data_IF_625561129436
#
_entry.id   IF_625561129436
#
_cell.length_a   1.000
_cell.length_b   1.000
_cell.length_c   1.000
_cell.angle_alpha   90.00
_cell.angle_beta   90.00
_cell.angle_gamma   90.00
#
_symmetry.space_group_name_H-M   'P 1'
#
loop_
_entity.id
_entity.type
_entity.pdbx_description
1 polymer ?
#
# COMPACT_ATOMS: atom_id res chain seq x y z
N UNK A 1 -0.59 -5.78 18.18
CA UNK A 1 -0.91 -5.23 16.48
C UNK A 1 0.18 -3.95 16.25
N UNK A 2 0.48 -3.52 15.29
CA UNK A 2 1.10 -2.51 15.35
C UNK A 2 -0.06 -1.88 14.50
N UNK A 3 1.23 -0.44 14.14
CA UNK A 3 0.22 0.89 13.63
C UNK A 3 -0.80 -0.06 11.79
N UNK A 4 -0.57 -0.81 10.81
CA UNK A 4 -0.72 -1.03 10.10
C UNK A 4 -2.13 -1.62 10.50
N UNK A 5 -2.14 -2.69 11.36
CA UNK A 5 -3.18 -3.13 11.76
C UNK A 5 -4.45 -2.31 12.44
N UNK A 6 -3.78 -1.30 12.82
CA UNK A 6 -4.95 -0.65 13.79
C UNK A 6 -5.03 0.64 12.29
N UNK A 7 -4.62 0.32 11.24
CA UNK A 7 -5.04 1.36 10.02
C UNK A 7 -6.12 0.50 9.66
N UNK A 8 -5.78 -0.45 9.14
CA UNK A 8 -6.40 -1.60 8.34
C UNK A 8 -7.71 -1.78 9.49
N UNK A 9 -7.64 -1.78 10.77
CA UNK A 9 -8.81 -2.60 11.57
C UNK A 9 -10.22 -1.15 11.39
N UNK A 10 -9.27 0.18 10.95
CA UNK A 10 -10.09 1.61 11.26
C UNK A 10 -10.90 1.35 10.00
N UNK A 11 -10.09 1.14 8.70
CA UNK A 11 -10.53 1.22 7.41
C UNK A 11 -11.89 0.15 7.32
N UNK A 12 -11.73 -0.84 7.72
CA UNK A 12 -12.89 -2.03 7.38
C UNK A 12 -13.75 -1.66 8.98
N UNK A 13 -13.63 -0.71 9.73
CA UNK A 13 -14.50 -0.16 10.80
C UNK A 13 -15.83 0.86 9.65
N UNK A 14 -15.43 1.50 8.80
CA UNK A 14 -15.55 2.64 8.47
C UNK A 14 -16.42 1.87 6.63
N UNK A 15 -15.59 1.27 6.18
CA UNK A 15 -15.64 0.95 4.90
C UNK A 15 -16.15 -0.57 5.10
N UNK A 16 -16.06 -1.20 5.69
CA UNK A 16 -16.18 -2.86 5.31
C UNK A 16 -16.45 -3.40 7.07
N UNK A 17 -17.83 -3.02 7.47
CA UNK A 17 -18.45 -3.24 8.75
C UNK A 17 -19.02 -4.64 8.61
N UNK A 18 -20.06 -5.18 7.63
CA UNK A 18 -20.17 -6.84 7.60
C UNK A 18 -19.46 -7.43 7.23
N UNK A 19 -18.08 -7.32 7.02
CA UNK A 19 -16.63 -8.26 7.07
C UNK A 19 -16.21 -8.25 7.98
N UNK A 20 -16.24 -7.21 8.76
CA UNK A 20 -15.73 -6.98 9.91
C UNK A 20 -16.56 -7.84 11.36
N UNK A 21 -17.72 -7.60 11.26
CA UNK A 21 -18.45 -8.72 12.18
C UNK A 21 -18.57 -10.20 11.80
N UNK A 22 -18.13 -10.20 10.47
CA UNK A 22 -17.79 -11.77 10.06
C UNK A 22 -16.60 -12.58 11.10
N UNK A 23 -15.63 -11.76 11.13
CA UNK A 23 -14.28 -12.04 11.44
C UNK A 23 -14.42 -12.87 13.02
N UNK A 24 -13.64 -14.01 12.97
CA UNK A 24 -14.01 -14.68 14.44
C UNK A 24 -13.53 -14.35 15.13
N UNK A 25 -12.32 -13.88 14.99
CA UNK A 25 -11.08 -12.89 16.04
C UNK A 25 -10.21 -11.73 15.26
N UNK A 26 -10.88 -10.57 15.28
CA UNK A 26 -10.62 -9.24 14.50
C UNK A 26 -8.98 -8.98 15.11
N UNK A 27 -9.01 -8.89 16.27
CA UNK A 27 -7.74 -8.88 17.13
C UNK A 27 -6.59 -9.56 16.33
N UNK A 28 -6.77 -11.21 16.50
CA UNK A 28 -5.40 -11.83 15.57
C UNK A 28 -5.65 -11.18 14.41
N UNK A 29 -6.83 -11.03 13.52
CA UNK A 29 -6.60 -11.10 11.74
C UNK A 29 -5.62 -10.15 11.45
N UNK A 30 -5.98 -8.55 12.93
CA UNK A 30 -5.57 -7.80 11.97
C UNK A 30 -4.34 -7.68 12.78
N UNK A 31 -3.99 -8.46 13.49
CA UNK A 31 -2.04 -8.42 14.04
C UNK A 31 -1.65 -8.77 12.88
N UNK A 32 -1.76 -9.88 12.66
CA UNK A 32 -1.59 -10.98 11.68
C UNK A 32 -1.42 -9.91 10.34
N UNK A 33 -2.37 -9.11 9.86
CA UNK A 33 -2.83 -8.48 8.45
C UNK A 33 -1.30 -7.31 8.55
N UNK A 34 -1.52 -6.68 9.70
CA UNK A 34 -0.47 -5.94 10.61
C UNK A 34 0.58 -6.03 10.52
N UNK A 35 1.38 -7.35 10.49
CA UNK A 35 2.75 -8.05 10.29
C UNK A 35 3.12 -8.16 9.19
N UNK A 36 2.16 -8.86 8.27
CA UNK A 36 2.46 -8.71 6.39
C UNK A 36 2.79 -7.81 6.26
N UNK A 37 1.81 -6.89 6.47
CA UNK A 37 1.90 -5.19 5.61
C UNK A 37 3.27 -4.74 5.95
N UNK A 38 3.23 -4.91 7.45
CA UNK A 38 5.36 -4.49 7.79
C UNK A 38 5.92 -5.12 7.16
N UNK A 39 5.91 -6.75 6.53
CA UNK A 39 7.05 -7.12 6.16
C UNK A 39 7.33 -6.79 4.53
N UNK A 40 6.08 -6.51 3.92
CA UNK A 40 5.89 -6.02 2.59
C UNK A 40 6.50 -4.97 2.63
N UNK A 41 6.27 -3.69 3.43
CA UNK A 41 6.66 -2.74 3.09
C UNK A 41 8.23 -2.78 3.55
N UNK A 42 8.97 -3.22 4.23
CA UNK A 42 10.12 -3.13 4.70
C UNK A 42 10.81 -3.98 3.30
N UNK A 43 10.50 -5.16 2.85
CA UNK A 43 10.96 -5.45 1.65
C UNK A 43 10.61 -4.54 0.10
N UNK A 44 9.85 -3.62 0.41
CA UNK A 44 9.67 -2.77 -1.13
C UNK A 44 10.57 -1.72 -0.82
N UNK A 45 10.77 -1.39 0.82
CA UNK A 45 11.48 -0.28 1.21
C UNK A 45 12.63 -0.41 0.64
N UNK A 46 13.18 -1.68 1.02
CA UNK A 46 14.74 -2.24 0.47
C UNK A 46 15.02 -2.42 -0.86
N UNK A 47 13.98 -2.65 -1.95
CA UNK A 47 13.97 -2.33 -3.31
C UNK A 47 14.27 -0.95 -3.79
N UNK A 48 13.70 0.01 -3.15
CA UNK A 48 13.04 1.24 -3.66
C UNK A 48 14.60 2.22 -3.36
N UNK A 49 15.54 1.79 -2.14
CA UNK A 49 15.93 2.55 -1.91
C UNK A 49 17.70 2.74 -2.47
N UNK A 50 17.72 1.31 -2.96
CA UNK A 50 18.65 1.29 -3.96
C UNK A 50 19.93 0.97 -3.27
N UNK A 51 20.84 1.83 -4.06
CA UNK A 51 22.63 1.83 -3.83
C UNK A 51 23.03 3.17 -3.25
N UNK A 52 23.87 3.37 -2.39
CA UNK A 52 24.48 4.71 -1.92
C UNK A 52 25.21 5.20 -3.00
N UNK A 53 25.37 6.15 -3.44
CA UNK A 53 25.92 7.04 -4.55
C UNK A 53 27.34 7.64 -3.82
N UNK A 54 27.94 6.91 -5.09
CA UNK A 54 29.74 7.58 -4.53
C UNK A 54 29.33 9.32 -4.32
N UNK A 55 29.54 10.02 -3.20
CA UNK A 55 29.68 11.58 -2.46
C UNK A 55 28.32 11.70 -2.14
N UNK A 56 27.41 10.79 -1.71
CA UNK A 56 26.25 10.90 -1.61
C UNK A 56 26.16 11.53 0.18
N UNK A 57 26.19 12.90 0.13
CA UNK A 57 25.93 13.39 1.60
C UNK A 57 24.63 11.93 2.93
N UNK A 58 25.38 12.51 4.11
CA UNK A 58 24.66 11.92 5.34
C UNK A 58 23.19 12.14 4.79
N UNK A 59 22.64 13.51 5.03
CA UNK A 59 21.23 14.26 5.01
C UNK A 59 20.66 13.91 3.46
N UNK A 60 21.52 14.20 2.17
CA UNK A 60 20.50 13.12 1.25
C UNK A 60 20.30 11.90 1.37
N UNK A 61 21.48 11.11 2.27
CA UNK A 61 20.90 9.31 2.36
C UNK A 61 20.08 9.89 2.79
N UNK A 62 19.75 9.98 4.05
CA UNK A 62 18.76 9.90 4.76
C UNK A 62 17.23 10.17 4.23
N UNK A 63 17.44 11.12 3.65
CA UNK A 63 16.34 11.81 2.93
C UNK A 63 15.52 10.60 1.81
N UNK A 64 16.86 9.92 0.85
CA UNK A 64 16.18 8.87 0.07
C UNK A 64 15.93 8.08 0.84
N UNK A 65 16.31 7.47 1.75
CA UNK A 65 15.86 6.22 2.37
C UNK A 65 14.42 6.61 2.74
N UNK A 66 14.25 7.68 3.78
CA UNK A 66 12.95 8.03 4.09
C UNK A 66 11.76 8.58 3.40
N UNK A 67 12.27 8.86 1.89
CA UNK A 67 11.36 8.84 0.59
C UNK A 67 10.68 6.99 0.18
N UNK A 68 11.88 6.40 -0.14
CA UNK A 68 11.54 5.12 -0.24
C UNK A 68 10.71 4.42 1.01
N UNK A 69 11.02 4.55 1.95
CA UNK A 69 9.89 4.68 3.15
C UNK A 69 8.53 4.71 2.91
N UNK A 70 8.12 6.30 2.57
CA UNK A 70 6.65 6.50 2.39
C UNK A 70 6.17 6.24 1.63
N UNK A 71 7.12 6.07 0.27
CA UNK A 71 6.52 5.67 -0.78
C UNK A 71 5.85 3.80 -0.62
N UNK A 72 6.77 3.40 -0.12
CA UNK A 72 6.39 1.95 0.30
C UNK A 72 5.05 1.57 0.97
N UNK A 73 5.40 2.70 2.04
CA UNK A 73 4.17 2.34 3.05
C UNK A 73 2.94 2.75 2.46
N UNK A 74 2.92 4.09 1.12
CA UNK A 74 2.12 4.51 0.27
C UNK A 74 1.32 3.31 -0.46
N UNK A 75 2.18 2.65 -0.96
CA UNK A 75 1.93 1.15 -2.08
C UNK A 75 1.39 0.07 -1.09
N UNK A 76 1.32 -0.01 -0.20
CA UNK A 76 0.98 -1.28 0.54
C UNK A 76 0.03 -1.17 1.34
N UNK A 77 -0.47 -0.25 1.69
CA UNK A 77 -1.95 0.57 2.20
C UNK A 77 -2.98 0.95 1.03
N UNK A 78 -2.31 1.10 0.17
CA UNK A 78 -3.09 1.66 -1.17
C UNK A 78 -4.08 -0.25 -1.71
N UNK A 79 -2.64 -0.98 -1.75
CA UNK A 79 -3.49 -1.90 -1.97
C UNK A 79 -3.59 -2.85 -1.36
N UNK A 80 -3.68 -2.73 -0.18
CA UNK A 80 -4.12 -3.68 1.21
C UNK A 80 -5.28 -3.14 1.87
N UNK A 81 -5.32 -2.10 1.69
CA UNK A 81 -6.40 -1.80 2.91
C UNK A 81 -6.91 -1.07 2.21
N UNK A 82 -6.76 0.60 1.35
CA UNK A 82 -7.64 1.15 1.10
C UNK A 82 -8.33 1.17 -0.37
N UNK A 83 -7.74 0.23 -1.23
CA UNK A 83 -8.44 -0.42 -2.68
C UNK A 83 -9.82 -1.01 -2.32
N UNK A 84 -10.41 -1.48 -0.99
CA UNK A 84 -11.06 -2.28 -1.38
C UNK A 84 -12.63 -1.68 -0.23
N UNK A 85 -13.51 -1.84 -0.29
CA UNK A 85 -14.82 -1.15 -0.03
C UNK A 85 -16.03 -1.91 -0.11
N UNK A 86 -16.87 -2.20 0.89
CA UNK A 86 -17.64 -2.99 1.22
C UNK A 86 -19.16 -2.29 0.17
N UNK A 87 -19.57 -2.92 -0.42
CA UNK A 87 -20.98 -2.28 -1.35
C UNK A 87 -20.50 -2.17 -2.35
N UNK A 88 -19.29 -1.69 -2.55
CA UNK A 88 -18.47 -1.23 -4.32
C UNK A 88 -18.95 -2.58 -4.98
N UNK A 89 -18.26 -4.31 -3.76
CA UNK A 89 -17.81 -5.12 -4.47
C UNK A 89 -18.80 -6.11 -4.46
N UNK A 90 -20.04 -5.45 -3.29
CA UNK A 90 -21.66 -6.10 -3.21
C UNK A 90 -21.62 -5.97 -4.97
N UNK A 91 -22.15 -4.77 -4.78
CA UNK A 91 -23.52 -4.24 -6.17
C UNK A 91 -22.45 -4.64 -7.25
N UNK A 92 -21.14 -3.96 -7.24
CA UNK A 92 -20.61 -3.63 -8.56
C UNK A 92 -20.96 -2.87 -9.28
N UNK A 93 -21.97 -1.80 -8.66
CA UNK A 93 -22.73 -0.61 -9.34
C UNK A 93 -22.31 0.35 -9.78
N UNK A 94 -21.44 0.80 -8.97
CA UNK A 94 -20.81 1.80 -9.03
C UNK A 94 -19.01 2.24 -9.95
N UNK A 95 -19.56 2.27 -11.39
CA UNK A 95 -18.55 2.18 -12.28
C UNK A 95 -17.02 3.19 -12.05
N UNK A 96 -18.10 4.10 -12.10
CA UNK A 96 -16.98 5.62 -11.92
C UNK A 96 -15.65 5.28 -10.38
N UNK A 97 -16.60 4.92 -9.05
CA UNK A 97 -15.91 4.69 -7.74
C UNK A 97 -14.99 3.39 -8.45
N UNK A 98 -15.52 2.50 -9.33
CA UNK A 98 -14.85 1.18 -9.27
C UNK A 98 -13.21 1.59 -10.35
N UNK A 99 -13.51 2.48 -11.14
CA UNK A 99 -12.51 3.27 -12.25
C UNK A 99 -11.81 3.50 -11.81
N UNK A 100 -12.41 4.44 -10.54
CA UNK A 100 -11.86 5.61 -9.70
C UNK A 100 -10.28 4.63 -9.16
N UNK A 101 -10.26 3.26 -8.36
CA UNK A 101 -10.30 2.60 -8.12
C UNK A 101 -8.60 2.41 -8.73
N UNK A 102 -9.16 1.58 -9.78
CA UNK A 102 -7.98 1.05 -11.04
C UNK A 102 -7.40 2.03 -11.21
N UNK A 103 -7.65 3.44 -11.55
CA UNK A 103 -6.90 4.58 -12.06
C UNK A 103 -5.49 4.79 -11.01
N UNK A 104 -6.42 4.48 -9.41
CA UNK A 104 -5.23 4.56 -8.35
C UNK A 104 -3.96 3.65 -8.17
N UNK A 105 -4.61 2.25 -8.30
CA UNK A 105 -3.54 1.17 -8.77
C UNK A 105 -2.85 1.25 -10.04
N UNK A 106 -3.01 1.58 -10.81
CA UNK A 106 -2.32 1.99 -12.07
C UNK A 106 -1.68 3.03 -11.63
N UNK A 107 -2.06 4.17 -10.95
CA UNK A 107 -0.91 4.86 -10.81
C UNK A 107 0.23 4.68 -9.65
N UNK A 108 0.11 3.99 -8.78
CA UNK A 108 1.01 3.52 -7.93
C UNK A 108 1.81 2.50 -8.64
N UNK A 109 1.21 1.61 -9.70
CA UNK A 109 2.05 1.02 -9.92
C UNK A 109 3.05 1.22 -11.02
N UNK A 110 2.25 2.36 -11.80
CA UNK A 110 3.42 2.81 -12.65
C UNK A 110 4.31 4.10 -12.29
N UNK A 111 3.99 4.50 -10.78
CA UNK A 111 5.01 5.24 -10.38
C UNK A 111 6.14 3.99 -9.68
N UNK A 112 5.74 2.89 -9.45
CA UNK A 112 7.12 2.19 -8.78
C UNK A 112 7.59 1.48 -10.00
N UNK A 113 7.29 1.90 -11.26
CA UNK A 113 8.07 1.12 -12.56
C UNK A 113 8.30 2.51 -13.38
N UNK A 114 8.94 3.75 -12.87
CA UNK A 114 9.53 4.43 -13.33
C UNK A 114 10.96 4.63 -12.95
N UNK A 115 11.33 3.98 -12.67
CA UNK A 115 13.06 4.01 -11.86
C UNK A 115 13.03 2.95 -13.44
N UNK A 116 12.31 1.95 -13.68
CA UNK A 116 12.32 0.97 -14.94
C UNK A 116 13.04 2.06 -16.17
N UNK A 117 14.16 1.37 -17.44
CA UNK A 117 13.70 1.88 -18.54
C UNK A 117 12.46 2.49 -19.34
N UNK A 118 11.70 3.44 -19.55
CA UNK A 118 10.49 4.36 -19.52
C UNK A 118 10.39 3.24 -20.77
N UNK A 119 10.89 2.80 -21.78
CA UNK A 119 10.59 2.62 -23.29
C UNK A 119 9.61 1.40 -22.95
N UNK A 120 10.12 0.54 -22.05
CA UNK A 120 9.76 -0.87 -22.20
C UNK A 120 8.08 -0.53 -21.96
N UNK A 121 7.88 0.26 -21.30
CA UNK A 121 6.08 0.36 -20.85
C UNK A 121 5.62 1.25 -21.91
N UNK A 122 6.03 1.35 -22.84
CA UNK A 122 5.38 2.21 -23.96
C UNK A 122 5.09 1.08 -24.95
N UNK A 123 4.03 0.74 -25.57
CA UNK A 123 4.18 -0.17 -26.63
C UNK A 123 4.02 0.98 -27.78
#
# INVERSE_FOLDING_TARGET
>A
MNKYGWIAKKHWTEFRPIALAELPDSEEFFSTLGEQMEARIIDLTIQMEGSDSPGEGYLEKVGRLNAAKMQAEEIVLAETVYSTVEGEEEDGTDPERFAALNEFHAAIQNAMWEDEPTDFRLP
#
